data_IF_179095215157
#
_entry.id   IF_179095215157
#
_cell.length_a   1.000
_cell.length_b   1.000
_cell.length_c   1.000
_cell.angle_alpha   90.00
_cell.angle_beta   90.00
_cell.angle_gamma   90.00
#
_symmetry.space_group_name_H-M   'P 1'
#
loop_
_entity.id
_entity.type
_entity.pdbx_description
1 polymer ?
#
# COMPACT_ATOMS: atom_id res chain seq x y z
N UNK A 1 7.83 -22.00 -62.16
CA UNK A 1 9.30 -21.94 -61.85
C UNK A 1 9.93 -20.78 -60.63
N UNK A 2 10.07 -21.20 -59.52
CA UNK A 2 10.86 -20.81 -58.63
C UNK A 2 11.59 -21.54 -57.49
N UNK A 3 12.33 -21.44 -57.62
CA UNK A 3 13.38 -22.10 -56.27
C UNK A 3 13.69 -21.19 -55.10
N UNK A 4 13.41 -21.24 -54.01
CA UNK A 4 14.34 -20.90 -53.14
C UNK A 4 14.24 -21.68 -52.37
N UNK A 5 15.98 -22.44 -51.73
CA UNK A 5 16.07 -23.00 -50.92
C UNK A 5 16.78 -23.16 -50.33
N UNK A 6 16.76 -23.10 -48.42
CA UNK A 6 17.11 -22.36 -47.25
C UNK A 6 18.27 -23.05 -46.80
N UNK A 7 19.25 -22.31 -46.68
CA UNK A 7 20.32 -22.82 -46.33
C UNK A 7 20.54 -22.94 -43.83
N UNK A 8 20.66 -23.51 -43.87
CA UNK A 8 21.04 -24.13 -42.55
C UNK A 8 22.92 -23.47 -42.52
N UNK A 9 23.15 -22.99 -41.13
CA UNK A 9 22.85 -23.07 -39.95
C UNK A 9 24.31 -23.95 -39.19
N UNK A 10 25.13 -22.85 -38.65
CA UNK A 10 26.35 -23.32 -37.19
C UNK A 10 27.20 -22.14 -37.24
N UNK A 11 27.05 -21.63 -36.16
CA UNK A 11 28.16 -21.00 -35.31
C UNK A 11 28.14 -21.93 -33.59
N UNK A 12 29.18 -21.79 -33.42
CA UNK A 12 29.92 -22.57 -32.49
C UNK A 12 29.81 -21.82 -31.21
N UNK A 13 29.49 -22.43 -30.24
CA UNK A 13 29.76 -21.92 -28.77
C UNK A 13 31.30 -22.13 -28.45
N UNK A 14 31.93 -20.63 -28.14
CA UNK A 14 33.10 -20.74 -27.58
C UNK A 14 33.05 -20.78 -25.89
N UNK A 15 33.36 -21.61 -25.02
CA UNK A 15 33.53 -21.60 -23.87
C UNK A 15 35.27 -21.02 -23.22
N UNK A 16 35.10 -19.99 -22.45
CA UNK A 16 36.73 -19.25 -22.12
C UNK A 16 36.76 -19.43 -20.85
N UNK A 17 37.34 -19.73 -19.91
CA UNK A 17 38.16 -19.60 -18.73
C UNK A 17 37.50 -18.74 -17.60
N UNK A 18 36.81 -19.43 -16.51
CA UNK A 18 37.41 -19.69 -15.26
C UNK A 18 38.97 -19.77 -14.58
N UNK A 19 39.09 -18.41 -13.53
CA UNK A 19 40.20 -18.01 -12.81
C UNK A 19 40.07 -16.72 -12.42
N UNK A 20 39.93 -16.20 -11.29
CA UNK A 20 40.21 -16.57 -10.02
C UNK A 20 40.78 -15.23 -9.44
N UNK A 21 39.68 -14.53 -8.09
CA UNK A 21 40.55 -13.30 -7.23
C UNK A 21 40.00 -13.90 -5.67
N UNK A 22 40.77 -14.76 -5.44
CA UNK A 22 40.35 -15.00 -3.42
C UNK A 22 40.13 -13.88 -2.41
N UNK A 23 39.24 -13.74 -2.40
CA UNK A 23 38.88 -12.59 -1.11
C UNK A 23 39.38 -13.73 -0.25
N UNK A 24 40.46 -12.72 0.74
CA UNK A 24 40.64 -13.24 1.91
C UNK A 24 40.03 -12.44 3.02
N UNK A 25 38.87 -13.01 3.87
CA UNK A 25 38.10 -12.47 4.59
C UNK A 25 39.23 -12.68 6.18
N UNK A 26 39.26 -11.70 7.08
CA UNK A 26 40.21 -12.18 8.28
C UNK A 26 38.61 -12.21 9.16
N UNK A 27 38.37 -13.27 9.91
CA UNK A 27 37.58 -13.56 10.96
C UNK A 27 38.13 -12.66 12.24
N UNK A 28 37.07 -11.59 12.66
CA UNK A 28 37.29 -10.64 14.03
C UNK A 28 36.54 -11.61 14.93
N UNK A 29 36.85 -13.03 15.56
CA UNK A 29 36.16 -12.87 17.24
C UNK A 29 36.34 -12.33 17.77
N UNK A 30 35.30 -11.42 18.81
CA UNK A 30 35.35 -10.64 20.05
C UNK A 30 34.95 -11.26 21.09
N UNK A 31 35.10 -11.86 21.77
CA UNK A 31 33.97 -12.78 23.30
C UNK A 31 34.60 -11.59 23.92
N UNK A 32 33.41 -11.06 24.60
CA UNK A 32 33.92 -10.39 25.74
C UNK A 32 32.35 -10.74 27.30
N UNK A 33 32.55 -11.17 28.34
CA UNK A 33 32.32 -11.87 29.30
C UNK A 33 31.04 -11.09 30.21
N UNK A 34 30.07 -11.95 30.00
CA UNK A 34 28.42 -11.19 31.17
C UNK A 34 29.48 -11.26 32.30
N UNK A 35 29.00 -10.13 32.90
CA UNK A 35 29.17 -9.74 34.25
C UNK A 35 28.09 -9.74 35.29
N UNK A 36 27.90 -11.04 36.29
CA UNK A 36 27.24 -11.05 36.94
C UNK A 36 27.08 -10.31 38.04
N UNK A 37 26.46 -9.99 37.96
CA UNK A 37 25.56 -8.79 39.57
C UNK A 37 24.97 -9.62 40.26
N UNK A 38 25.19 -10.25 41.44
CA UNK A 38 24.23 -10.74 42.56
C UNK A 38 23.79 -10.11 43.54
N UNK A 39 22.36 -10.33 43.85
CA UNK A 39 22.08 -10.10 45.00
C UNK A 39 21.62 -8.48 45.77
N UNK A 40 19.96 -8.13 45.55
CA UNK A 40 19.67 -7.17 46.73
C UNK A 40 17.93 -7.68 46.89
N UNK A 41 17.65 -8.71 47.89
CA UNK A 41 16.56 -8.94 48.44
C UNK A 41 16.18 -7.85 49.45
N UNK A 42 14.95 -7.03 48.89
CA UNK A 42 14.04 -6.98 50.49
C UNK A 42 12.74 -6.67 49.63
N UNK A 43 12.34 -6.93 51.00
CA UNK A 43 11.20 -7.61 51.74
C UNK A 43 9.44 -7.04 50.67
N UNK A 44 8.15 -8.12 51.14
CA UNK A 44 7.25 -8.14 50.22
C UNK A 44 7.08 -6.98 50.21
N UNK A 45 5.89 -6.48 49.33
CA UNK A 45 4.51 -5.73 49.74
C UNK A 45 3.58 -6.64 48.90
N UNK A 46 2.36 -6.32 49.30
CA UNK A 46 0.90 -6.98 49.22
C UNK A 46 0.78 -6.92 47.98
N UNK A 47 0.47 -7.99 47.70
CA UNK A 47 -0.85 -7.81 46.38
C UNK A 47 -2.06 -8.19 46.62
N UNK A 48 -2.65 -7.44 46.48
CA UNK A 48 -4.53 -7.45 46.91
C UNK A 48 -5.06 -8.15 45.55
N UNK A 49 -5.85 -9.42 45.89
CA UNK A 49 -6.32 -10.24 45.15
C UNK A 49 -7.36 -9.69 44.95
N UNK A 50 -7.58 -8.89 44.08
CA UNK A 50 -9.01 -8.23 43.58
C UNK A 50 -9.90 -9.82 42.85
N UNK A 51 -10.69 -10.18 43.68
CA UNK A 51 -12.12 -11.15 43.04
C UNK A 51 -12.26 -10.60 42.25
N UNK A 52 -12.67 -11.51 40.90
CA UNK A 52 -13.03 -11.45 39.48
C UNK A 52 -14.54 -12.02 39.61
N UNK A 53 -15.65 -11.23 39.88
CA UNK A 53 -17.00 -11.94 39.92
C UNK A 53 -17.03 -11.67 38.35
N UNK A 54 -17.31 -13.41 38.06
CA UNK A 54 -17.87 -14.21 36.85
C UNK A 54 -19.42 -13.30 36.87
N UNK A 55 -19.85 -12.60 35.85
CA UNK A 55 -20.82 -12.24 35.77
C UNK A 55 -21.44 -12.69 33.90
N UNK A 56 -22.53 -13.81 33.78
CA UNK A 56 -22.62 -14.33 32.95
C UNK A 56 -23.52 -13.24 32.17
N UNK A 57 -22.80 -12.90 31.14
CA UNK A 57 -23.91 -11.86 30.05
C UNK A 57 -24.73 -12.64 29.35
N UNK A 58 -26.26 -12.44 29.83
CA UNK A 58 -26.93 -13.15 28.87
C UNK A 58 -26.87 -12.47 27.72
N UNK A 59 -26.13 -13.73 26.31
CA UNK A 59 -26.62 -13.17 24.64
C UNK A 59 -27.80 -13.19 24.49
N UNK A 60 -28.87 -12.27 24.80
CA UNK A 60 -30.45 -12.04 23.84
C UNK A 60 -29.74 -12.25 22.61
N UNK A 61 -30.08 -13.13 21.98
CA UNK A 61 -30.08 -12.81 20.56
C UNK A 61 -31.21 -12.21 19.59
N UNK A 62 -30.83 -10.64 19.84
CA UNK A 62 -32.15 -10.30 19.41
C UNK A 62 -31.57 -10.04 17.52
N UNK A 63 -32.35 -10.99 17.24
CA UNK A 63 -33.03 -11.36 15.87
C UNK A 63 -32.76 -9.74 14.91
N UNK A 64 -31.43 -9.79 14.12
CA UNK A 64 -31.23 -8.71 13.79
C UNK A 64 -32.02 -8.10 12.79
N UNK A 65 -33.22 -7.28 12.69
CA UNK A 65 -33.78 -7.24 11.74
C UNK A 65 -32.70 -6.47 10.19
N UNK A 66 -32.65 -7.79 9.00
CA UNK A 66 -32.13 -8.27 8.06
C UNK A 66 -31.14 -6.80 7.72
N UNK A 67 -29.55 -6.94 8.19
CA UNK A 67 -29.17 -5.66 7.54
C UNK A 67 -29.11 -5.51 6.59
N UNK A 68 -29.42 -4.33 5.66
CA UNK A 68 -29.67 -3.99 3.99
C UNK A 68 -28.09 -4.83 3.34
N UNK A 69 -28.29 -5.90 2.39
CA UNK A 69 -27.21 -6.11 1.66
C UNK A 69 -26.48 -4.88 1.53
N UNK A 70 -25.08 -5.11 1.66
CA UNK A 70 -24.18 -3.74 1.00
C UNK A 70 -23.96 -3.60 -0.37
N UNK A 71 -24.95 -2.76 -0.82
CA UNK A 71 -24.94 -2.68 -2.01
C UNK A 71 -26.25 -2.46 -2.54
N UNK A 72 -26.93 -0.84 -2.21
CA UNK A 72 -27.41 -0.45 -3.17
C UNK A 72 -28.08 1.09 -2.78
N UNK A 73 -27.44 1.99 -2.06
CA UNK A 73 -27.53 2.53 -1.32
C UNK A 73 -26.32 3.88 -2.26
N UNK A 74 -26.82 4.69 -2.70
CA UNK A 74 -26.22 5.83 -3.88
C UNK A 74 -25.66 6.62 -3.64
N UNK A 75 -25.20 6.62 -1.97
CA UNK A 75 -24.15 7.65 -1.53
C UNK A 75 -22.95 7.41 -1.72
N UNK A 76 -22.52 6.63 -2.53
CA UNK A 76 -20.99 6.90 -2.85
C UNK A 76 -20.28 8.36 -3.66
N UNK A 77 -19.31 9.07 -3.47
CA UNK A 77 -18.95 10.06 -3.51
C UNK A 77 -18.14 10.11 -4.89
N UNK A 78 -19.09 11.12 -5.44
CA UNK A 78 -18.48 11.16 -7.21
C UNK A 78 -17.22 11.34 -7.84
N UNK A 79 -16.90 10.18 -8.27
CA UNK A 79 -15.24 9.56 -8.48
C UNK A 79 -14.64 10.41 -9.56
N UNK A 80 -13.52 11.10 -9.86
CA UNK A 80 -13.15 11.03 -11.10
C UNK A 80 -12.09 10.23 -11.55
N UNK A 81 -12.14 9.28 -12.65
CA UNK A 81 -10.94 9.16 -13.28
C UNK A 81 -10.07 9.88 -13.74
N UNK A 82 -8.88 10.24 -14.11
CA UNK A 82 -7.60 10.73 -15.07
C UNK A 82 -6.60 10.22 -14.98
N UNK A 83 -5.70 10.16 -15.89
CA UNK A 83 -4.18 9.93 -15.74
C UNK A 83 -3.26 11.43 -15.55
N UNK A 84 -2.68 11.11 -14.58
CA UNK A 84 -1.92 12.33 -14.05
C UNK A 84 -0.54 11.84 -14.16
N UNK A 85 0.17 12.71 -15.32
CA UNK A 85 1.98 11.85 -15.52
C UNK A 85 1.84 10.64 -16.02
N UNK A 86 1.06 10.41 -16.64
CA UNK A 86 1.20 8.72 -17.11
C UNK A 86 0.95 7.47 -15.85
N UNK A 87 0.54 8.33 -14.69
CA UNK A 87 -0.07 7.56 -13.74
C UNK A 87 -1.76 7.49 -13.34
N UNK A 88 -2.39 6.47 -13.65
CA UNK A 88 -3.75 6.71 -13.45
C UNK A 88 -4.15 6.61 -12.29
N UNK A 89 -5.08 7.38 -11.65
CA UNK A 89 -5.55 8.61 -10.77
C UNK A 89 -7.27 8.42 -10.62
N UNK A 90 -7.67 7.76 -9.72
CA UNK A 90 -9.03 8.16 -9.40
C UNK A 90 -9.68 8.60 -7.82
N UNK A 91 -9.65 9.65 -7.91
CA UNK A 91 -10.30 10.64 -6.56
C UNK A 91 -11.77 10.37 -6.79
N UNK A 92 -12.25 11.17 -5.45
CA UNK A 92 -13.64 11.78 -5.30
C UNK A 92 -13.37 12.95 -3.88
N UNK A 93 -14.01 14.10 -4.41
CA UNK A 93 -13.32 15.16 -3.72
C UNK A 93 -14.55 15.20 -2.66
N UNK A 94 -14.87 15.75 -1.60
CA UNK A 94 -15.63 16.21 -0.72
C UNK A 94 -15.98 17.76 -0.13
N UNK A 95 -17.08 17.89 -0.12
CA UNK A 95 -17.34 19.85 0.30
C UNK A 95 -16.92 20.01 0.86
N UNK A 96 -16.16 19.81 2.41
CA UNK A 96 -15.30 20.66 3.02
C UNK A 96 -14.20 19.34 3.25
N UNK A 97 -13.12 19.51 2.65
CA UNK A 97 -11.93 18.50 2.75
C UNK A 97 -11.28 18.60 4.24
N UNK A 98 -11.05 18.03 5.14
CA UNK A 98 -10.08 17.63 6.28
C UNK A 98 -8.70 16.98 6.23
N UNK A 99 -8.81 16.61 5.03
CA UNK A 99 -7.45 15.76 4.26
C UNK A 99 -7.73 15.46 3.55
N UNK A 100 -6.13 14.58 3.25
CA UNK A 100 -6.17 14.21 2.05
C UNK A 100 -5.58 12.42 2.25
N UNK A 101 -6.58 11.42 1.97
CA UNK A 101 -6.37 9.54 1.99
C UNK A 101 -5.62 9.05 1.00
N UNK A 102 -4.24 9.56 1.02
CA UNK A 102 -3.68 8.53 -0.28
C UNK A 102 -3.89 6.85 -0.29
N UNK A 103 -4.18 6.38 -1.47
CA UNK A 103 -4.53 4.76 -1.66
C UNK A 103 -4.09 4.07 -2.37
N UNK A 104 -2.84 2.89 -2.22
CA UNK A 104 -2.28 2.18 -2.27
C UNK A 104 -2.75 0.82 -2.57
N UNK A 105 -3.09 0.11 -4.10
CA UNK A 105 -3.30 -1.43 -3.91
C UNK A 105 -2.05 -2.12 -3.97
N UNK A 106 -3.21 -3.73 -3.50
CA UNK A 106 -2.15 -4.71 -3.32
C UNK A 106 -2.36 -4.99 -4.85
N UNK A 107 -0.84 -6.07 -4.92
CA UNK A 107 -0.94 -7.17 -6.73
C UNK A 107 -2.35 -7.61 -7.18
N UNK A 108 -2.05 -7.34 -8.74
CA UNK A 108 -3.31 -7.76 -8.97
C UNK A 108 -4.90 -6.57 -8.84
N UNK A 109 -4.33 -5.68 -8.94
CA UNK A 109 -5.38 -4.59 -8.18
C UNK A 109 -5.35 -2.93 -9.23
N UNK A 110 -5.92 -1.48 -8.90
CA UNK A 110 -5.68 -1.01 -9.76
C UNK A 110 -6.63 0.27 -8.47
N UNK A 111 -6.06 1.69 -9.31
CA UNK A 111 -7.06 2.76 -8.52
C UNK A 111 -8.62 2.63 -8.84
N UNK A 112 -9.28 2.00 -9.66
CA UNK A 112 -10.97 1.23 -10.33
C UNK A 112 -11.13 0.66 -9.22
N UNK A 113 -10.84 -0.11 -8.58
CA UNK A 113 -11.47 -0.95 -7.75
C UNK A 113 -12.08 -0.01 -6.35
N UNK A 114 -11.16 1.33 -6.24
CA UNK A 114 -12.09 1.62 -4.87
C UNK A 114 -13.37 2.47 -4.46
N UNK A 115 -13.62 2.60 -6.32
CA UNK A 115 -15.64 3.21 -6.44
C UNK A 115 -16.02 2.06 -7.59
N UNK A 116 -17.49 1.82 -7.19
CA UNK A 116 -17.88 1.39 -8.55
C UNK A 116 -18.65 1.90 -9.70
N UNK A 117 -18.55 1.28 -10.80
CA UNK A 117 -19.11 1.49 -11.99
C UNK A 117 -20.05 3.21 -11.82
N UNK A 118 -19.88 4.53 -11.92
CA UNK A 118 -20.45 5.72 -12.88
C UNK A 118 -20.38 6.18 -13.91
N UNK A 119 -21.31 7.28 -14.03
CA UNK A 119 -20.92 7.96 -15.44
C UNK A 119 -19.74 8.83 -15.50
N UNK A 120 -18.82 9.23 -14.38
CA UNK A 120 -17.20 9.75 -14.52
C UNK A 120 -16.31 8.64 -14.54
N UNK A 121 -16.65 7.60 -14.08
CA UNK A 121 -15.78 6.20 -13.98
C UNK A 121 -16.87 4.88 -14.20
N UNK A 122 -16.79 4.96 -15.65
CA UNK A 122 -17.93 3.61 -15.90
C UNK A 122 -16.69 2.25 -16.09
N UNK A 123 -15.48 2.20 -16.25
CA UNK A 123 -14.75 1.31 -15.87
C UNK A 123 -14.33 1.13 -14.37
N UNK A 124 -14.86 1.99 -13.58
CA UNK A 124 -14.68 1.42 -12.02
C UNK A 124 -15.05 0.33 -11.94
N UNK A 125 -14.79 -0.78 -11.02
CA UNK A 125 -15.24 -1.82 -10.80
C UNK A 125 -16.03 -1.84 -9.52
N UNK A 126 -15.05 -1.51 -8.18
CA UNK A 126 -15.51 -0.93 -6.65
C UNK A 126 -16.26 -2.46 -6.11
N UNK A 127 -14.77 -2.66 -5.42
CA UNK A 127 -14.56 -3.95 -4.72
C UNK A 127 -14.83 -3.70 -3.41
N UNK A 128 -15.48 -4.73 -2.73
CA UNK A 128 -16.67 -4.18 -1.13
C UNK A 128 -15.61 -3.68 0.12
N UNK A 129 -14.34 -4.17 0.02
CA UNK A 129 -13.49 -3.70 0.97
C UNK A 129 -13.18 -2.16 0.55
N UNK A 130 -12.42 -1.81 -0.48
CA UNK A 130 -12.24 -0.71 -0.84
C UNK A 130 -13.32 0.49 -1.17
N UNK A 131 -14.26 -0.15 -1.35
CA UNK A 131 -15.56 0.47 -1.39
C UNK A 131 -16.11 1.56 -0.33
N UNK A 132 -15.79 0.10 0.93
CA UNK A 132 -16.25 0.32 2.12
C UNK A 132 -15.05 1.48 2.35
N UNK A 133 -14.26 1.53 2.22
CA UNK A 133 -12.67 2.14 3.07
C UNK A 133 -13.20 3.85 2.25
N UNK A 134 -13.36 4.03 1.11
CA UNK A 134 -13.74 5.36 0.15
C UNK A 134 -14.84 6.13 0.86
N UNK A 135 -16.00 5.50 1.37
CA UNK A 135 -17.33 5.85 1.88
C UNK A 135 -16.93 6.17 3.41
N UNK A 136 -15.70 5.55 4.05
CA UNK A 136 -15.26 6.15 5.41
C UNK A 136 -14.53 6.98 5.31
N UNK A 137 -13.74 7.56 4.46
CA UNK A 137 -13.09 8.34 4.17
C UNK A 137 -14.17 9.51 3.74
N UNK A 138 -14.19 9.49 3.00
CA UNK A 138 -15.99 10.94 2.69
C UNK A 138 -16.66 11.14 3.84
N UNK A 139 -17.01 9.74 4.67
CA UNK A 139 -17.52 10.38 6.09
C UNK A 139 -16.87 10.61 6.64
N UNK A 140 -15.34 10.98 6.79
CA UNK A 140 -14.52 11.55 7.74
C UNK A 140 -14.08 13.11 6.84
N UNK A 141 -14.73 13.72 5.88
CA UNK A 141 -13.94 14.46 5.29
C UNK A 141 -13.00 14.48 4.22
N UNK A 142 -12.31 13.55 4.54
CA UNK A 142 -11.39 12.84 3.74
C UNK A 142 -10.87 12.59 1.71
N UNK A 143 -10.64 13.76 1.62
CA UNK A 143 -10.64 13.20 0.00
C UNK A 143 -9.90 11.95 0.14
N UNK A 144 -10.54 10.83 -0.76
CA UNK A 144 -9.38 9.93 -1.36
C UNK A 144 -9.22 9.68 -2.79
N UNK A 145 -7.70 9.98 -2.46
CA UNK A 145 -7.30 9.49 -3.66
C UNK A 145 -6.28 7.97 -4.16
N UNK A 146 -6.60 7.31 -4.91
CA UNK A 146 -6.41 5.87 -5.44
C UNK A 146 -5.21 5.98 -6.61
N UNK A 147 -3.92 5.57 -6.66
CA UNK A 147 -3.10 5.26 -7.44
C UNK A 147 -2.90 4.22 -8.20
N UNK A 148 -2.67 3.75 -9.32
CA UNK A 148 -2.36 2.58 -9.72
C UNK A 148 -0.80 2.88 -9.95
N UNK A 149 -0.05 1.26 -9.75
CA UNK A 149 1.10 0.70 -10.14
C UNK A 149 1.56 1.17 -11.73
N UNK A 150 3.01 1.17 -11.56
CA UNK A 150 3.50 1.47 -13.04
C UNK A 150 3.10 0.25 -13.82
N UNK A 151 3.58 -0.58 -13.19
CA UNK A 151 3.34 -2.08 -14.22
C UNK A 151 1.46 -2.20 -13.67
N UNK A 152 0.95 -2.17 -15.42
CA UNK A 152 -0.51 -2.25 -15.41
C UNK A 152 -0.94 -3.31 -15.65
N UNK A 153 0.44 -4.19 -16.44
CA UNK A 153 -0.33 -5.55 -17.45
C UNK A 153 0.29 -6.80 -16.51
N UNK A 154 0.76 -6.96 -15.96
CA UNK A 154 1.50 -8.34 -15.55
C UNK A 154 1.02 -8.50 -14.36
N UNK A 155 1.89 -8.47 -12.94
CA UNK A 155 1.47 -8.30 -11.81
C UNK A 155 0.93 -7.22 -11.22
N UNK A 156 0.68 -6.11 -11.59
CA UNK A 156 0.59 -4.72 -11.06
C UNK A 156 0.82 -4.49 -9.67
N UNK A 157 2.21 -4.93 -8.97
CA UNK A 157 2.36 -4.44 -7.60
C UNK A 157 3.37 -3.22 -8.19
N UNK A 158 3.21 -2.25 -6.60
CA UNK A 158 3.87 -1.29 -7.05
C UNK A 158 5.96 -1.90 -7.09
N UNK A 159 6.44 -1.36 -7.45
CA UNK A 159 7.79 -0.95 -7.31
C UNK A 159 8.84 -0.77 -5.56
N UNK A 160 9.08 -1.10 -4.89
CA UNK A 160 9.53 -0.92 -3.22
C UNK A 160 11.09 -1.00 -3.53
N UNK A 161 11.76 -1.10 -4.90
CA UNK A 161 13.54 -1.65 -4.72
C UNK A 161 13.76 -0.11 -3.25
N UNK A 162 14.77 -1.19 -2.54
CA UNK A 162 15.82 -0.39 -1.66
C UNK A 162 17.07 -0.51 -2.53
N UNK A 163 18.44 0.85 -2.04
CA UNK A 163 17.75 2.07 -1.46
C UNK A 163 16.63 2.81 -2.47
N UNK A 164 15.71 3.52 -1.33
CA UNK A 164 14.73 4.50 -2.36
C UNK A 164 15.35 5.62 -3.41
N UNK A 165 16.61 5.70 -2.80
CA UNK A 165 16.65 6.38 -4.41
C UNK A 165 16.55 6.25 -5.35
N UNK A 166 16.52 4.38 -5.77
CA UNK A 166 16.59 3.69 -7.28
C UNK A 166 15.21 3.02 -7.26
N UNK A 167 14.15 3.51 -6.33
CA UNK A 167 12.66 3.52 -6.45
C UNK A 167 12.29 4.58 -7.16
N UNK A 168 11.93 3.89 -8.85
CA UNK A 168 11.96 5.57 -9.65
C UNK A 168 10.37 5.59 -9.72
N UNK A 169 10.06 4.90 -9.01
CA UNK A 169 8.05 4.87 -8.95
C UNK A 169 7.73 5.71 -7.97
N UNK A 170 8.18 5.57 -6.68
CA UNK A 170 8.14 6.09 -5.44
C UNK A 170 8.05 7.89 -5.99
N UNK A 171 9.66 7.91 -6.92
CA UNK A 171 9.92 9.35 -7.63
C UNK A 171 8.52 10.31 -8.71
N UNK A 172 7.66 9.17 -9.30
CA UNK A 172 7.16 9.46 -10.08
C UNK A 172 5.74 9.64 -9.04
N UNK A 173 5.82 8.29 -8.39
CA UNK A 173 3.84 8.74 -7.31
C UNK A 173 3.83 10.12 -6.56
N UNK A 174 5.43 10.90 -5.60
CA UNK A 174 5.49 11.71 -5.27
C UNK A 174 5.12 12.84 -6.22
N UNK A 175 5.71 13.01 -7.50
CA UNK A 175 5.57 14.28 -8.50
C UNK A 175 4.02 14.44 -8.78
N UNK A 176 3.32 13.42 -9.02
CA UNK A 176 1.56 12.85 -9.43
C UNK A 176 0.88 13.81 -7.90
N UNK A 177 1.59 13.05 -6.63
CA UNK A 177 0.81 13.19 -5.88
C UNK A 177 0.85 15.23 -5.37
N UNK A 178 2.07 15.60 -5.44
CA UNK A 178 2.54 17.07 -5.45
C UNK A 178 1.37 17.71 -6.58
N UNK A 179 0.97 17.46 -7.71
CA UNK A 179 0.82 18.10 -8.81
C UNK A 179 -0.78 18.45 -8.57
N UNK A 180 -1.40 16.88 -8.09
CA UNK A 180 -2.66 17.00 -7.53
C UNK A 180 -2.99 17.93 -6.15
N UNK A 181 -2.05 17.73 -5.24
CA UNK A 181 -2.45 18.91 -4.44
C UNK A 181 -2.55 20.48 -4.50
N UNK A 182 -1.28 20.40 -5.27
CA UNK A 182 -1.85 21.85 -6.04
C UNK A 182 -2.62 22.08 -7.03
N UNK A 183 -2.89 21.63 -8.39
CA UNK A 183 -4.00 21.92 -8.82
C UNK A 183 -5.18 21.53 -7.96
N UNK A 184 -5.66 21.13 -6.89
CA UNK A 184 -6.54 21.20 -6.29
C UNK A 184 -6.94 21.67 -5.14
N UNK A 185 -5.88 22.81 -4.33
CA UNK A 185 -5.48 23.51 -3.81
C UNK A 185 -5.47 22.59 -2.19
N UNK A 186 -5.41 21.09 -2.31
CA UNK A 186 -5.48 20.61 -1.40
C UNK A 186 -4.09 20.89 -0.43
N UNK A 187 -2.53 21.15 -1.09
CA UNK A 187 -1.33 21.67 -0.62
C UNK A 187 -1.32 21.95 1.12
N UNK A 188 -2.21 22.36 1.56
CA UNK A 188 -2.13 22.55 3.03
C UNK A 188 -3.11 21.58 4.24
N UNK A 189 -3.53 20.21 3.34
CA UNK A 189 -4.34 19.32 4.11
C UNK A 189 -3.33 18.02 4.83
N UNK A 190 -3.60 17.62 5.91
CA UNK A 190 -2.88 16.55 6.29
C UNK A 190 -3.05 15.51 5.11
N UNK A 191 -1.77 14.68 4.64
CA UNK A 191 -2.05 14.20 4.08
C UNK A 191 -1.47 12.19 5.06
N UNK A 192 -2.54 11.57 4.76
CA UNK A 192 -2.87 9.87 5.21
C UNK A 192 -2.39 9.09 3.76
N UNK A 193 -1.99 7.86 4.26
CA UNK A 193 -1.68 6.85 2.91
C UNK A 193 -1.92 5.69 3.90
N UNK A 194 -2.58 5.01 3.27
CA UNK A 194 -3.08 3.45 3.37
C UNK A 194 -2.69 2.01 2.09
N UNK A 195 -2.35 1.97 2.57
CA UNK A 195 -1.91 0.53 1.25
C UNK A 195 -1.94 -0.97 2.08
N UNK A 196 -1.98 -1.96 0.95
CA UNK A 196 -2.05 -3.49 1.25
C UNK A 196 -1.18 -3.97 0.46
N UNK A 197 -0.34 -5.04 0.67
CA UNK A 197 0.44 -6.08 0.44
C UNK A 197 1.66 -4.94 0.04
N UNK A 198 2.15 -4.91 -1.52
CA UNK A 198 2.85 -3.95 -2.28
C UNK A 198 2.54 -2.60 -1.97
N UNK A 199 0.99 -2.33 -2.26
CA UNK A 199 0.66 -0.85 -1.30
C UNK A 199 1.05 -0.78 -0.35
N UNK A 200 1.17 -1.47 0.72
CA UNK A 200 1.35 -1.24 2.18
C UNK A 200 3.14 -0.58 2.13
N UNK A 201 4.10 -0.99 1.33
CA UNK A 201 5.35 -1.24 1.34
C UNK A 201 5.43 0.24 0.45
N UNK A 202 4.95 0.73 -0.63
CA UNK A 202 4.90 2.20 -1.31
C UNK A 202 4.20 3.08 -0.33
N UNK A 203 3.34 2.51 0.38
CA UNK A 203 3.06 3.61 2.06
C UNK A 203 3.85 3.76 2.57
N UNK A 204 4.69 2.99 2.98
CA UNK A 204 5.85 3.30 3.99
C UNK A 204 6.86 3.85 3.35
N UNK A 205 7.73 3.60 2.07
CA UNK A 205 8.28 4.34 1.11
C UNK A 205 7.72 5.96 1.29
N UNK A 206 6.72 6.33 0.78
CA UNK A 206 6.06 8.10 1.10
C UNK A 206 6.19 8.15 2.02
N UNK A 207 6.01 7.65 2.67
CA UNK A 207 6.36 8.17 4.13
C UNK A 207 7.84 8.62 4.51
N UNK A 208 9.02 7.86 3.72
CA UNK A 208 10.31 8.38 3.57
C UNK A 208 10.45 9.70 2.33
N UNK A 209 9.64 10.11 1.96
CA UNK A 209 9.58 10.80 0.94
C UNK A 209 8.43 12.24 0.92
N UNK A 210 7.88 12.07 1.58
CA UNK A 210 6.80 13.30 1.44
C UNK A 210 6.49 13.17 3.20
N UNK A 211 5.84 14.37 4.05
CA UNK A 211 5.32 14.24 5.23
C UNK A 211 3.89 13.58 5.24
N UNK A 212 4.04 12.72 5.91
CA UNK A 212 2.09 11.89 6.29
C UNK A 212 1.85 12.32 7.46
N UNK A 213 0.21 12.34 7.76
CA UNK A 213 0.07 12.38 9.63
C UNK A 213 -0.46 10.69 9.84
#
# INVERSE_FOLDING_TARGET
>A
MGQVSAKSGSAKAGSTLLSGLGFHFPAKSSTKPAKQLCIGLRAAERVGVAQVSFIPRKHTLTQAKGAPLLGAGSNQPKATREEVLSTEVVHANVAKPAGVLLLFHGCQHSAIDWWPAQPSCPSCIGLPEEVRITKAAAAHNLVAVALSSRDRLAHRCWDATWPVEQCTEIQQVGKVIKQLLERESWNQLPLYALGVSSGGAMALLLASHMPLQ
#
